data_IF_916374390221
#
_entry.id   IF_916374390221
#
_cell.length_a   1.000
_cell.length_b   1.000
_cell.length_c   1.000
_cell.angle_alpha   90.00
_cell.angle_beta   90.00
_cell.angle_gamma   90.00
#
_symmetry.space_group_name_H-M   'P 1'
#
loop_
_entity.id
_entity.type
_entity.pdbx_description
1 polymer ?
#
# COMPACT_ATOMS: atom_id res chain seq x y z
N UNK A 1 9.80 -16.12 -12.49
CA UNK A 1 9.16 -15.91 -11.19
C UNK A 1 10.12 -15.50 -9.95
N UNK A 2 9.61 -14.35 -9.12
CA UNK A 2 10.83 -14.29 -8.32
C UNK A 2 10.41 -15.52 -6.91
N UNK A 3 11.25 -15.62 -6.89
CA UNK A 3 11.80 -16.89 -5.47
C UNK A 3 10.74 -16.33 -4.18
N UNK A 4 9.87 -17.04 -3.40
CA UNK A 4 8.69 -16.65 -2.70
C UNK A 4 9.70 -16.19 -1.26
N UNK A 5 10.97 -16.31 -0.50
CA UNK A 5 11.77 -16.08 0.30
C UNK A 5 12.48 -15.06 0.09
N UNK A 6 13.01 -15.33 -0.48
CA UNK A 6 13.91 -14.11 -1.49
C UNK A 6 13.12 -12.55 -1.66
N UNK A 7 11.61 -13.16 -2.22
CA UNK A 7 10.67 -12.06 -2.44
C UNK A 7 10.34 -11.30 -0.87
N UNK A 8 9.83 -12.06 -0.08
CA UNK A 8 9.52 -11.46 1.17
C UNK A 8 10.77 -10.56 1.80
N UNK A 9 11.66 -11.24 1.93
CA UNK A 9 12.80 -10.74 2.38
C UNK A 9 13.16 -9.13 2.02
N UNK A 10 12.94 -9.41 0.52
CA UNK A 10 13.09 -7.84 0.18
C UNK A 10 12.36 -7.05 0.09
N UNK A 11 10.70 -6.98 0.17
CA UNK A 11 9.36 -6.50 0.54
C UNK A 11 9.56 -6.05 1.77
N UNK A 12 10.28 -6.78 3.31
CA UNK A 12 10.20 -6.76 4.03
C UNK A 12 11.34 -5.43 4.47
N UNK A 13 12.70 -5.67 3.49
CA UNK A 13 13.82 -4.59 3.76
C UNK A 13 13.35 -2.97 2.82
N UNK A 14 12.84 -2.97 1.52
CA UNK A 14 12.67 -1.87 1.40
C UNK A 14 11.23 -1.26 1.98
N UNK A 15 10.28 -2.25 2.09
CA UNK A 15 8.93 -1.53 3.33
C UNK A 15 9.53 -0.76 4.86
N UNK A 16 10.90 -1.98 4.69
CA UNK A 16 11.06 -0.64 6.52
C UNK A 16 11.77 -0.01 6.51
N UNK A 17 12.43 0.95 5.43
CA UNK A 17 13.54 2.12 4.65
C UNK A 17 12.13 3.34 4.90
N UNK A 18 11.07 3.25 5.23
CA UNK A 18 10.18 4.57 5.56
C UNK A 18 10.01 4.64 6.35
N UNK A 19 10.63 5.98 6.91
CA UNK A 19 10.58 6.44 8.42
C UNK A 19 9.33 6.57 9.05
N UNK A 20 9.15 6.66 10.05
CA UNK A 20 7.68 6.61 11.27
C UNK A 20 7.80 7.76 11.07
N UNK A 21 6.26 7.91 10.52
CA UNK A 21 5.50 9.29 10.36
C UNK A 21 5.77 9.97 9.27
N UNK A 22 6.46 9.37 8.00
CA UNK A 22 6.91 9.90 6.62
C UNK A 22 5.45 10.53 6.08
N UNK A 23 4.35 9.56 6.03
CA UNK A 23 3.38 11.07 5.69
C UNK A 23 3.03 11.60 5.94
N UNK A 24 3.16 12.31 6.84
CA UNK A 24 3.10 13.66 7.23
C UNK A 24 4.36 14.76 7.40
N UNK A 25 6.24 13.90 7.59
CA UNK A 25 6.98 14.77 7.73
C UNK A 25 7.76 14.79 6.62
N UNK A 26 7.11 14.00 5.28
CA UNK A 26 7.79 13.94 3.98
C UNK A 26 6.57 13.87 2.89
N UNK A 27 5.72 13.65 3.11
CA UNK A 27 4.45 13.66 2.26
C UNK A 27 4.61 12.26 1.24
N UNK A 28 5.28 11.14 2.29
CA UNK A 28 4.65 10.24 1.32
C UNK A 28 4.86 8.85 2.21
N UNK A 29 3.22 8.24 2.14
CA UNK A 29 3.26 6.97 2.97
C UNK A 29 3.91 5.93 3.01
N UNK A 30 4.35 5.05 3.93
CA UNK A 30 5.23 3.79 3.96
C UNK A 30 4.46 3.07 3.47
N UNK A 31 2.58 2.78 3.69
CA UNK A 31 2.04 1.78 3.45
C UNK A 31 1.93 2.17 1.54
N UNK A 32 1.81 3.63 1.27
CA UNK A 32 1.85 3.44 -0.68
C UNK A 32 3.32 3.36 -1.28
N UNK A 33 4.40 3.49 -0.28
CA UNK A 33 5.68 3.15 -0.83
C UNK A 33 6.09 1.56 -0.55
N UNK A 34 5.30 0.92 -0.01
CA UNK A 34 5.82 -0.23 0.15
C UNK A 34 4.37 -1.24 -1.09
N UNK A 35 3.74 -0.84 -1.29
CA UNK A 35 3.09 -0.85 -2.61
C UNK A 35 4.12 -0.89 -3.56
N UNK A 36 4.47 0.04 -3.91
CA UNK A 36 5.13 0.10 -4.93
C UNK A 36 6.34 -1.00 -5.04
N UNK A 37 7.02 -0.93 -3.99
CA UNK A 37 8.39 -1.89 -3.62
C UNK A 37 7.69 -3.56 -4.04
N UNK A 38 6.52 -3.96 -3.71
CA UNK A 38 6.21 -5.12 -3.81
C UNK A 38 5.75 -5.51 -5.36
N UNK A 39 5.50 -4.38 -5.81
CA UNK A 39 5.44 -4.13 -7.58
C UNK A 39 6.72 -4.49 -8.02
N UNK A 40 7.72 -3.42 -7.41
CA UNK A 40 9.12 -3.47 -8.12
C UNK A 40 9.52 -5.18 -7.83
N UNK A 41 9.18 -5.69 -7.07
CA UNK A 41 9.85 -7.30 -6.51
C UNK A 41 9.04 -8.10 -7.41
N UNK A 42 7.70 -8.46 -7.52
CA UNK A 42 7.01 -9.14 -8.56
C UNK A 42 7.22 -9.14 -9.86
N UNK A 43 7.67 -7.64 -10.46
CA UNK A 43 8.22 -7.76 -11.54
C UNK A 43 9.13 -7.63 -12.22
N UNK A 44 10.18 -7.72 -11.04
CA UNK A 44 11.84 -7.24 -11.39
C UNK A 44 12.38 -5.75 -11.57
N UNK A 45 11.30 -5.14 -11.63
CA UNK A 45 11.54 -3.84 -11.95
C UNK A 45 12.70 -3.06 -11.45
N UNK A 46 13.38 -2.16 -11.89
CA UNK A 46 14.76 -1.85 -11.16
C UNK A 46 14.75 -0.04 -11.60
N UNK A 47 15.54 0.24 -10.90
CA UNK A 47 15.94 2.31 -11.43
C UNK A 47 16.02 2.42 -12.68
N UNK A 48 16.57 1.19 -13.38
CA UNK A 48 17.11 1.22 -14.88
C UNK A 48 16.31 0.70 -16.18
N UNK A 49 14.69 -0.12 -15.56
CA UNK A 49 13.77 -0.58 -15.71
C UNK A 49 13.17 0.68 -16.93
N UNK A 50 12.83 0.21 -18.08
CA UNK A 50 12.15 1.35 -19.07
C UNK A 50 10.88 1.25 -19.28
N UNK A 51 10.16 2.38 -19.70
CA UNK A 51 8.45 2.00 -20.24
C UNK A 51 7.57 1.72 -18.91
N UNK A 52 6.57 0.85 -19.21
CA UNK A 52 6.19 0.38 -18.38
C UNK A 52 5.93 0.01 -16.83
N UNK A 53 7.33 -0.76 -16.54
CA UNK A 53 8.09 -1.52 -15.74
C UNK A 53 7.99 -0.83 -14.56
N UNK A 54 9.20 0.52 -14.87
CA UNK A 54 9.15 1.56 -13.79
C UNK A 54 8.21 2.32 -13.40
N UNK A 55 7.37 2.94 -14.74
CA UNK A 55 6.07 3.53 -14.52
C UNK A 55 5.36 3.28 -14.04
N UNK A 56 5.09 1.99 -13.90
CA UNK A 56 3.65 1.06 -13.37
C UNK A 56 3.92 0.76 -11.86
N UNK A 57 5.39 0.56 -11.52
CA UNK A 57 6.04 0.94 -10.00
C UNK A 57 5.57 2.01 -8.96
N UNK A 58 6.05 3.43 -9.66
CA UNK A 58 5.51 4.76 -8.88
C UNK A 58 4.25 4.60 -9.17
N UNK A 59 3.46 4.62 -10.59
CA UNK A 59 1.77 4.79 -10.76
C UNK A 59 1.10 4.14 -9.05
N UNK A 60 1.36 3.11 -9.06
CA UNK A 60 0.80 1.77 -8.06
C UNK A 60 1.34 3.14 -6.70
N UNK A 61 2.21 3.24 -6.49
CA UNK A 61 2.50 4.15 -5.11
C UNK A 61 1.68 5.45 -5.52
N UNK A 62 1.43 6.54 -6.34
CA UNK A 62 0.87 7.27 -6.69
C UNK A 62 -0.73 7.28 -6.25
N UNK A 63 -1.23 6.29 -7.03
CA UNK A 63 -2.76 6.22 -6.85
C UNK A 63 -3.26 6.15 -5.46
N UNK A 64 -2.31 4.76 -4.54
CA UNK A 64 -2.15 4.70 -2.70
C UNK A 64 -2.54 5.87 -2.63
N UNK A 65 -1.47 6.86 -3.02
CA UNK A 65 -1.23 8.50 -1.85
C UNK A 65 -2.31 9.50 -2.17
N UNK A 66 -3.05 9.02 -4.05
CA UNK A 66 -4.30 10.07 -3.81
C UNK A 66 -5.83 9.39 -3.47
N UNK A 67 -5.55 8.16 -3.37
CA UNK A 67 -7.06 7.20 -2.50
C UNK A 67 -6.85 7.75 -1.06
N UNK A 68 -5.23 7.94 -0.70
CA UNK A 68 -5.04 8.38 0.89
C UNK A 68 -4.88 9.78 1.29
N UNK A 69 -5.24 11.27 0.25
CA UNK A 69 -5.33 11.93 0.32
C UNK A 69 -6.37 12.82 0.01
N UNK A 70 -7.58 11.98 -0.51
CA UNK A 70 -8.73 12.38 -0.60
C UNK A 70 -9.63 11.77 0.57
N UNK A 71 -9.27 11.02 1.54
CA UNK A 71 -9.50 10.83 3.17
C UNK A 71 -9.16 11.70 3.89
N UNK A 72 -7.55 12.11 3.96
CA UNK A 72 -7.05 13.14 4.62
C UNK A 72 -6.45 12.55 6.06
N UNK A 73 -6.36 13.66 7.03
CA UNK A 73 -5.39 12.88 8.22
C UNK A 73 -6.72 12.91 9.60
N UNK A 74 -6.41 13.09 10.70
CA UNK A 74 -4.63 12.56 10.65
C UNK A 74 -4.49 10.41 10.52
N UNK A 75 -2.95 10.25 10.36
CA UNK A 75 -2.79 9.64 9.73
C UNK A 75 -2.62 8.35 10.71
N UNK A 76 -3.44 7.09 9.95
CA UNK A 76 -3.61 5.57 10.57
C UNK A 76 -2.83 4.94 9.73
N UNK A 77 -2.05 3.95 10.11
CA UNK A 77 -0.79 3.07 9.37
C UNK A 77 -2.05 1.72 9.15
N UNK A 78 -3.33 1.14 9.64
CA UNK A 78 -3.74 0.18 8.95
C UNK A 78 -4.89 0.56 8.24
N UNK A 79 -5.46 1.78 7.84
CA UNK A 79 -6.53 2.61 6.78
C UNK A 79 -5.65 2.57 5.60
N UNK A 80 -4.77 3.26 5.68
CA UNK A 80 -3.25 3.24 4.67
C UNK A 80 -2.86 1.88 4.19
N UNK A 81 -2.90 0.77 5.12
CA UNK A 81 -2.58 -0.88 4.15
C UNK A 81 -3.88 -1.19 3.96
N UNK A 82 -4.66 -0.88 4.30
CA UNK A 82 -5.86 -1.34 3.78
C UNK A 82 -6.09 -0.92 2.25
N UNK A 83 -6.07 0.21 2.21
CA UNK A 83 -5.71 1.03 0.63
C UNK A 83 -4.99 0.89 0.30
N UNK A 84 -3.95 0.44 0.02
CA UNK A 84 -2.64 -0.16 -0.60
C UNK A 84 -2.39 -1.08 -0.73
N UNK A 85 -3.09 -2.50 -0.10
CA UNK A 85 -3.57 -3.94 -0.19
C UNK A 85 -4.22 -3.65 -1.54
N UNK A 86 -5.55 -2.83 -1.23
CA UNK A 86 -6.76 -3.24 -2.06
C UNK A 86 -6.37 -2.36 -3.55
N UNK A 87 -5.12 -1.46 -3.41
CA UNK A 87 -5.00 -0.38 -4.88
C UNK A 87 -4.36 -1.34 -5.29
N UNK A 88 -2.92 -2.42 -4.71
CA UNK A 88 -2.14 -3.38 -5.31
C UNK A 88 -3.33 -4.54 -5.84
N UNK A 89 -3.22 -5.12 -5.11
CA UNK A 89 -4.61 -6.17 -5.90
C UNK A 89 -5.00 -6.00 -7.32
N UNK A 90 -5.98 -4.61 -7.14
CA UNK A 90 -6.30 -3.63 -8.47
C UNK A 90 -5.64 -4.20 -9.35
N UNK A 91 -4.85 -3.10 -9.21
CA UNK A 91 -3.21 -3.43 -10.43
C UNK A 91 -2.68 -4.63 -10.64
N UNK A 92 -2.76 -5.81 -10.13
CA UNK A 92 -2.08 -6.75 -10.37
C UNK A 92 -3.43 -7.41 -11.27
N UNK A 93 -4.54 -7.43 -11.06
CA UNK A 93 -5.51 -7.66 -11.68
C UNK A 93 -5.50 -7.22 -13.41
N UNK A 94 -5.50 -6.11 -13.22
CA UNK A 94 -5.43 -4.65 -14.76
C UNK A 94 -3.84 -5.10 -15.67
N UNK A 95 -3.11 -5.18 -14.71
CA UNK A 95 -1.91 -5.13 -15.31
C UNK A 95 -0.98 -6.53 -15.70
N UNK A 96 -1.34 -7.69 -14.73
CA UNK A 96 -0.85 -9.13 -14.90
C UNK A 96 -2.08 -10.10 -15.11
N UNK A 97 -3.17 -9.68 -15.45
CA UNK A 97 -4.10 -10.63 -15.61
C UNK A 97 -4.32 -11.84 -14.35
N UNK A 98 -3.90 -11.39 -13.01
CA UNK A 98 -3.78 -11.81 -11.54
C UNK A 98 -4.99 -12.04 -11.39
N UNK A 99 -5.85 -12.43 -10.85
CA UNK A 99 -6.77 -12.42 -9.84
C UNK A 99 -5.98 -13.09 -8.33
N UNK A 100 -6.38 -11.84 -7.63
CA UNK A 100 -6.10 -11.94 -6.30
C UNK A 100 -7.13 -12.41 -5.32
N UNK A 101 -7.07 -13.38 -4.45
CA UNK A 101 -8.20 -13.40 -3.20
C UNK A 101 -7.98 -12.07 -2.57
N UNK A 102 -9.66 -11.41 -2.37
CA UNK A 102 -9.28 -10.12 -2.02
C UNK A 102 -10.84 -9.94 -1.32
N UNK A 103 -11.33 -9.57 0.07
CA UNK A 103 -12.63 -9.54 0.60
C UNK A 103 -13.47 -8.49 -0.26
N UNK A 104 -14.38 -9.03 0.18
CA UNK A 104 -15.28 -8.15 -0.59
C UNK A 104 -15.62 -6.62 0.58
N UNK A 105 -15.67 -7.31 1.74
CA UNK A 105 -15.61 -5.76 3.16
C UNK A 105 -14.51 -5.96 3.68
N UNK A 106 -13.38 -5.09 4.08
CA UNK A 106 -12.51 -4.67 5.12
C UNK A 106 -12.93 -4.45 6.36
N UNK A 107 -13.27 -5.06 7.38
CA UNK A 107 -13.59 -4.45 8.72
C UNK A 107 -12.14 -4.21 9.52
N UNK A 108 -12.32 -2.89 9.82
CA UNK A 108 -10.75 -2.56 10.86
C UNK A 108 -10.86 -3.29 12.31
N UNK A 109 -11.01 -3.86 12.93
CA UNK A 109 -10.88 -4.45 14.24
C UNK A 109 -9.88 -3.74 15.33
N UNK A 110 -8.87 -2.44 14.72
CA UNK A 110 -7.62 -2.07 15.39
C UNK A 110 -8.03 -0.80 15.80
N UNK A 111 -9.63 -0.05 15.71
CA UNK A 111 -10.00 0.84 15.85
C UNK A 111 -9.97 1.46 17.22
N UNK A 112 -9.74 0.55 18.39
CA UNK A 112 -9.81 1.36 19.97
C UNK A 112 -8.00 0.89 20.33
N UNK A 113 -7.15 0.68 19.06
CA UNK A 113 -5.67 1.12 19.60
C UNK A 113 -5.01 2.17 18.87
N UNK A 114 -6.01 3.18 18.19
CA UNK A 114 -5.34 4.13 17.89
C UNK A 114 -6.18 5.30 18.40
N UNK A 115 -5.32 6.39 19.36
CA UNK A 115 -6.28 7.21 20.12
C UNK A 115 -6.37 8.56 18.84
N UNK A 116 -6.21 8.65 17.45
CA UNK A 116 -6.26 9.09 16.38
C UNK A 116 -7.16 8.66 15.75
N UNK A 117 -7.97 7.54 15.80
CA UNK A 117 -9.03 7.20 15.07
C UNK A 117 -10.17 7.98 14.78
N UNK A 118 -10.28 8.11 13.30
CA UNK A 118 -11.36 9.25 12.63
C UNK A 118 -12.73 8.16 12.88
N UNK A 119 -12.93 7.24 13.34
CA UNK A 119 -13.98 6.35 13.56
C UNK A 119 -15.10 6.30 12.40
N UNK A 120 -15.73 6.57 12.84
CA UNK A 120 -17.23 6.80 11.84
C UNK A 120 -17.16 7.77 10.24
N UNK A 121 -15.66 8.36 10.37
CA UNK A 121 -15.37 9.00 8.83
C UNK A 121 -14.86 8.04 8.54
N UNK A 122 -14.04 6.69 8.97
CA UNK A 122 -13.44 5.97 7.90
C UNK A 122 -14.27 4.96 7.25
N UNK A 123 -14.09 4.42 6.17
CA UNK A 123 -14.74 3.04 5.69
C UNK A 123 -14.35 1.80 5.64
N UNK A 124 -13.43 1.91 6.85
CA UNK A 124 -13.04 0.45 7.44
C UNK A 124 -14.07 0.35 8.89
N UNK A 125 -13.98 1.06 9.96
CA UNK A 125 -14.44 1.45 10.38
C UNK A 125 -15.82 0.42 11.07
N UNK A 126 -15.85 -0.09 12.42
CA UNK A 126 -16.74 -1.08 12.52
C UNK A 126 -16.90 -0.77 13.88
N UNK A 127 -18.48 -0.25 13.88
CA UNK A 127 -18.93 0.55 15.43
C UNK A 127 -19.03 -1.12 16.20
N UNK A 128 -18.34 -0.76 17.23
CA UNK A 128 -18.35 -1.73 18.88
C UNK A 128 -19.52 -1.27 19.45
#
# INVERSE_FOLDING_TARGET
>A
MADLDNALKEIQKRGGSAPPGACGFIGNCGAAVSAGAFYSVVTGASPYSEGAQWGDVNMLTGKCLMAMAEIGGPRCCKRNSFIAIGTAVEQVGDKLGIKMEYPEKIECGFSDRNEECIKEKCKFYVKK
#
